data_IF_605990895892
#
_entry.id   IF_605990895892
#
_cell.length_a   1.000
_cell.length_b   1.000
_cell.length_c   1.000
_cell.angle_alpha   90.00
_cell.angle_beta   90.00
_cell.angle_gamma   90.00
#
_symmetry.space_group_name_H-M   'P 1'
#
loop_
_entity.id
_entity.type
_entity.pdbx_description
1 polymer ?
#
# COMPACT_ATOMS: atom_id res chain seq x y z
N UNK A 1 -52.12 16.39 -0.86
CA UNK A 1 -52.60 14.98 -1.17
C UNK A 1 -50.90 14.66 -1.07
N UNK A 2 -50.68 13.85 -0.39
CA UNK A 2 -49.42 13.16 0.22
C UNK A 2 -49.33 11.97 -0.70
N UNK A 3 -48.20 11.77 -2.10
CA UNK A 3 -48.04 10.32 -2.45
C UNK A 3 -47.35 9.60 -1.43
N UNK A 4 -48.60 8.06 -0.70
CA UNK A 4 -47.90 6.79 -0.43
C UNK A 4 -46.84 6.82 -1.34
N UNK A 5 -45.53 6.33 -0.52
CA UNK A 5 -44.29 5.61 -1.52
C UNK A 5 -44.42 4.52 -1.40
N UNK A 6 -44.94 3.51 -2.43
CA UNK A 6 -45.24 2.24 -2.44
C UNK A 6 -43.64 1.10 -2.87
N UNK A 7 -43.44 0.64 -1.74
CA UNK A 7 -42.22 -0.44 -2.36
C UNK A 7 -42.73 -1.47 -3.13
N UNK A 8 -41.83 -1.62 -4.25
CA UNK A 8 -42.00 -2.85 -4.81
C UNK A 8 -40.68 -3.79 -4.08
N UNK A 9 -40.61 -5.25 -4.53
CA UNK A 9 -40.15 -6.39 -4.38
C UNK A 9 -39.09 -6.26 -5.15
N UNK A 10 -37.89 -6.20 -4.90
CA UNK A 10 -36.45 -5.86 -6.17
C UNK A 10 -36.07 -7.43 -6.45
N UNK A 11 -36.39 -8.59 -5.35
CA UNK A 11 -35.61 -9.97 -5.72
C UNK A 11 -36.29 -10.86 -4.52
N UNK A 12 -36.27 -12.00 -4.70
CA UNK A 12 -36.54 -13.16 -4.17
C UNK A 12 -35.60 -14.33 -3.77
N UNK A 13 -34.78 -14.48 -2.95
CA UNK A 13 -33.87 -15.03 -2.89
C UNK A 13 -34.28 -16.84 -1.84
N UNK A 14 -33.42 -17.78 -2.20
CA UNK A 14 -34.00 -18.60 -1.59
C UNK A 14 -33.21 -18.73 -0.50
N UNK A 15 -33.26 -19.62 0.52
CA UNK A 15 -33.22 -20.20 1.79
C UNK A 15 -31.79 -20.57 1.70
N UNK A 16 -30.53 -20.29 2.34
CA UNK A 16 -29.52 -21.26 2.49
C UNK A 16 -29.31 -22.33 4.07
N UNK A 17 -28.64 -23.09 3.52
CA UNK A 17 -28.22 -24.15 5.14
C UNK A 17 -27.10 -23.15 5.96
N UNK A 18 -26.93 -23.56 7.21
CA UNK A 18 -26.10 -23.25 8.15
C UNK A 18 -24.65 -23.68 7.35
N UNK A 19 -23.51 -22.45 7.67
CA UNK A 19 -22.53 -22.78 7.08
C UNK A 19 -22.04 -22.26 5.51
N UNK A 20 -23.63 -22.90 4.30
CA UNK A 20 -23.13 -22.78 3.68
C UNK A 20 -23.56 -20.89 2.96
N UNK A 21 -22.74 -20.09 3.26
CA UNK A 21 -23.64 -18.83 2.70
C UNK A 21 -23.96 -19.08 1.24
N UNK A 22 -25.30 -18.00 0.87
CA UNK A 22 -25.38 -18.23 -0.68
C UNK A 22 -25.82 -16.87 -1.57
N UNK A 23 -25.19 -16.85 -2.52
CA UNK A 23 -25.51 -14.96 -3.53
C UNK A 23 -26.01 -15.51 -4.34
N UNK A 24 -26.62 -14.41 -5.21
CA UNK A 24 -26.91 -14.57 -6.57
C UNK A 24 -25.72 -13.76 -7.13
N UNK A 25 -24.70 -14.39 -7.95
CA UNK A 25 -23.94 -13.51 -8.78
C UNK A 25 -24.61 -12.78 -10.08
N UNK A 26 -25.64 -12.74 -10.05
CA UNK A 26 -26.55 -12.02 -10.97
C UNK A 26 -26.68 -10.49 -10.57
N UNK A 27 -26.42 -10.41 -9.38
CA UNK A 27 -27.10 -9.18 -8.15
C UNK A 27 -25.42 -8.26 -8.11
N UNK A 28 -24.30 -9.16 -8.36
CA UNK A 28 -22.86 -8.58 -8.13
C UNK A 28 -22.30 -8.79 -9.60
N UNK A 29 -22.31 -7.84 -10.23
CA UNK A 29 -21.67 -8.01 -11.48
C UNK A 29 -20.08 -7.89 -10.95
N UNK A 30 -19.04 -8.38 -11.69
CA UNK A 30 -17.82 -8.37 -11.79
C UNK A 30 -17.10 -8.93 -10.11
N UNK A 31 -17.99 -9.91 -9.92
CA UNK A 31 -18.01 -10.34 -7.95
C UNK A 31 -16.75 -11.18 -8.11
N UNK A 32 -15.94 -11.22 -7.40
CA UNK A 32 -14.93 -12.57 -7.27
C UNK A 32 -15.22 -13.79 -7.64
N UNK A 33 -16.37 -14.22 -7.21
CA UNK A 33 -16.77 -15.14 -7.72
C UNK A 33 -17.39 -15.64 -8.44
N UNK A 34 -17.66 -14.78 -9.80
CA UNK A 34 -17.41 -14.91 -10.92
C UNK A 34 -16.55 -15.55 -11.56
N UNK A 35 -16.44 -16.24 -12.80
CA UNK A 35 -15.25 -16.66 -13.16
C UNK A 35 -14.35 -15.37 -14.43
N UNK A 36 -15.09 -14.23 -14.19
CA UNK A 36 -14.61 -13.22 -15.23
C UNK A 36 -14.61 -12.47 -14.25
N UNK A 37 -14.61 -12.30 -12.86
CA UNK A 37 -15.02 -11.14 -11.89
C UNK A 37 -13.30 -11.41 -11.10
N UNK A 38 -13.15 -9.76 -10.75
CA UNK A 38 -11.89 -9.42 -9.52
C UNK A 38 -11.95 -8.64 -8.22
N UNK A 39 -11.94 -8.63 -7.40
CA UNK A 39 -11.83 -8.23 -6.12
C UNK A 39 -11.73 -6.61 -6.88
N UNK A 40 -12.73 -5.28 -6.42
CA UNK A 40 -12.61 -4.33 -6.55
C UNK A 40 -11.97 -3.40 -6.23
N UNK A 41 -11.03 -2.62 -6.87
CA UNK A 41 -9.93 -2.25 -6.64
C UNK A 41 -10.36 -1.10 -5.95
N UNK A 42 -9.76 -0.27 -4.85
CA UNK A 42 -10.45 0.44 -3.91
C UNK A 42 -10.09 2.24 -4.91
N UNK A 43 -11.16 2.84 -5.15
CA UNK A 43 -11.03 3.80 -6.19
C UNK A 43 -11.63 5.57 -5.04
N UNK A 44 -10.40 5.65 -4.21
CA UNK A 44 -10.58 7.36 -3.16
C UNK A 44 -11.64 8.36 -4.20
N UNK A 45 -12.61 8.48 -3.82
CA UNK A 45 -13.22 9.89 -4.31
C UNK A 45 -13.56 10.93 -3.41
N UNK A 46 -13.44 11.93 -3.60
CA UNK A 46 -12.92 13.40 -2.74
C UNK A 46 -14.50 13.56 -2.33
N UNK A 47 -14.90 13.71 -0.92
CA UNK A 47 -16.11 14.08 -0.11
C UNK A 47 -15.82 15.38 0.15
N UNK A 48 -14.46 16.02 0.79
CA UNK A 48 -14.20 17.85 0.81
C UNK A 48 -12.97 17.99 0.57
N UNK A 49 -12.74 19.25 0.38
CA UNK A 49 -12.11 20.28 -0.59
C UNK A 49 -10.61 19.55 -0.25
N UNK A 50 -10.08 19.36 1.18
CA UNK A 50 -8.71 18.71 1.93
C UNK A 50 -8.47 17.34 0.99
N UNK A 51 -9.69 16.08 0.81
CA UNK A 51 -9.96 15.31 -0.30
C UNK A 51 -9.21 15.57 -1.69
N UNK A 52 -10.52 16.51 -2.06
CA UNK A 52 -9.66 16.85 -3.78
C UNK A 52 -8.30 17.46 -3.87
N UNK A 53 -8.15 18.17 -2.85
CA UNK A 53 -6.81 19.10 -3.15
C UNK A 53 -5.54 17.92 -2.81
N UNK A 54 -5.28 16.75 -1.94
CA UNK A 54 -4.62 15.79 -1.71
C UNK A 54 -4.67 15.13 -2.92
N UNK A 55 -6.07 14.71 -3.32
CA UNK A 55 -5.96 14.02 -4.49
C UNK A 55 -5.44 13.90 -5.90
N UNK A 56 -5.23 15.63 -6.12
CA UNK A 56 -5.01 16.61 -7.16
C UNK A 56 -3.26 16.40 -7.08
N UNK A 57 -2.72 16.10 -5.98
CA UNK A 57 -1.02 15.90 -5.79
C UNK A 57 -0.44 15.12 -7.05
N UNK A 58 -1.37 13.57 -7.24
CA UNK A 58 -1.31 12.96 -8.32
C UNK A 58 -1.58 11.49 -7.94
N UNK A 59 -1.36 10.56 -8.77
CA UNK A 59 -0.89 8.81 -8.36
C UNK A 59 -0.26 8.36 -6.95
N UNK A 60 0.47 8.83 -6.77
CA UNK A 60 1.24 8.34 -5.46
C UNK A 60 0.38 8.87 -4.18
N UNK A 61 -0.68 10.24 -4.53
CA UNK A 61 -1.38 10.07 -3.07
C UNK A 61 -2.71 9.36 -3.56
N UNK A 62 -2.66 8.68 -4.34
CA UNK A 62 -4.19 7.98 -4.27
C UNK A 62 -3.20 6.84 -4.02
N UNK A 63 -2.82 6.54 -4.43
CA UNK A 63 -1.49 4.77 -3.48
C UNK A 63 -1.51 4.88 -2.26
N UNK A 64 -1.60 6.09 -1.70
CA UNK A 64 -1.03 6.12 -0.24
C UNK A 64 -2.19 6.25 0.46
N UNK A 65 -3.40 6.68 0.08
CA UNK A 65 -4.66 7.00 0.77
C UNK A 65 -5.47 5.42 0.74
N UNK A 66 -5.04 4.54 -0.24
CA UNK A 66 -5.46 3.50 -0.39
C UNK A 66 -4.80 2.53 0.53
N UNK A 67 -3.52 2.39 0.07
CA UNK A 67 -2.76 1.66 1.26
C UNK A 67 -3.04 1.63 2.76
N UNK A 68 -2.56 2.79 3.21
CA UNK A 68 -3.04 4.09 4.10
C UNK A 68 -4.37 3.67 5.08
N UNK A 69 -5.67 3.28 4.25
CA UNK A 69 -6.69 2.86 4.54
C UNK A 69 -6.97 1.30 4.84
N UNK A 70 -6.50 0.68 4.23
CA UNK A 70 -6.21 -1.22 4.28
C UNK A 70 -5.59 -1.35 5.31
N UNK A 71 -4.35 -0.39 5.61
CA UNK A 71 -3.42 -0.72 6.67
C UNK A 71 -3.73 -0.05 8.19
N UNK A 72 -5.65 0.32 8.14
CA UNK A 72 -6.24 0.83 9.18
C UNK A 72 -5.45 2.16 9.78
N UNK A 73 -4.39 3.28 9.08
CA UNK A 73 -3.89 4.58 9.60
C UNK A 73 -4.56 5.13 10.22
N UNK A 74 -3.95 5.48 11.61
CA UNK A 74 -4.90 6.66 12.21
C UNK A 74 -4.69 8.08 11.98
N UNK A 75 -5.58 9.20 11.81
CA UNK A 75 -5.38 10.47 11.50
C UNK A 75 -4.91 10.89 10.26
N UNK A 76 -5.79 9.77 9.32
CA UNK A 76 -5.41 10.23 7.68
C UNK A 76 -5.70 11.72 6.93
N UNK A 77 -6.49 12.27 7.86
CA UNK A 77 -7.40 13.52 7.45
C UNK A 77 -5.98 14.40 7.68
N UNK A 78 -5.59 14.37 8.97
CA UNK A 78 -4.44 15.53 9.09
C UNK A 78 -2.89 15.05 8.70
N UNK A 79 -2.66 13.83 8.33
CA UNK A 79 -1.82 13.32 7.47
C UNK A 79 -1.69 14.07 6.06
N UNK A 80 -3.00 13.96 5.26
CA UNK A 80 -3.03 14.66 4.17
C UNK A 80 -2.95 16.32 4.32
N UNK A 81 -3.80 16.71 5.04
CA UNK A 81 -3.04 17.84 5.05
C UNK A 81 -1.89 18.49 5.03
N UNK A 82 -1.16 17.85 6.37
CA UNK A 82 0.36 17.99 6.35
C UNK A 82 1.37 18.25 4.55
N UNK A 83 0.52 17.18 4.03
CA UNK A 83 1.28 16.42 3.07
C UNK A 83 1.01 17.51 1.60
N UNK A 84 -0.55 18.08 1.89
CA UNK A 84 -0.52 19.82 0.82
C UNK A 84 -0.03 20.80 1.11
N UNK A 85 0.33 20.67 2.31
CA UNK A 85 1.18 21.55 3.02
C UNK A 85 2.52 22.15 2.76
N UNK A 86 2.79 20.52 2.79
CA UNK A 86 3.98 20.53 2.29
C UNK A 86 4.77 20.49 0.69
N UNK A 87 2.94 19.96 -0.16
CA UNK A 87 3.89 21.14 -1.29
C UNK A 87 3.65 22.17 -1.71
N UNK A 88 3.03 22.62 -1.15
CA UNK A 88 2.63 23.99 -1.14
C UNK A 88 4.25 24.88 -0.80
N UNK A 89 5.13 24.28 -0.24
CA UNK A 89 6.31 24.45 -0.16
C UNK A 89 7.71 24.11 -1.02
N UNK A 90 7.49 22.73 -1.85
CA UNK A 90 8.41 22.02 -2.44
C UNK A 90 7.90 21.42 -3.66
N UNK A 91 6.65 21.62 -3.99
CA UNK A 91 6.16 21.73 -5.39
C UNK A 91 5.50 19.90 -5.40
N UNK A 92 4.39 19.56 -5.87
CA UNK A 92 3.30 18.75 -5.85
C UNK A 92 4.19 17.77 -6.13
N UNK A 93 4.69 17.35 -7.31
CA UNK A 93 5.81 16.27 -7.84
C UNK A 93 6.37 15.61 -7.05
N UNK A 94 7.16 16.13 -6.30
CA UNK A 94 8.19 16.21 -5.03
C UNK A 94 7.69 15.03 -4.18
N UNK A 95 6.56 15.70 -3.54
CA UNK A 95 5.45 15.13 -2.69
C UNK A 95 4.60 14.07 -3.07
N UNK A 96 3.90 13.93 -4.09
CA UNK A 96 3.66 12.30 -5.17
C UNK A 96 4.44 11.37 -5.22
N UNK A 97 5.78 11.63 -5.66
CA UNK A 97 6.62 10.69 -5.56
C UNK A 97 6.91 10.36 -4.25
N UNK A 98 7.16 11.15 -3.33
CA UNK A 98 7.67 10.32 -1.71
C UNK A 98 6.11 9.32 -1.19
N UNK A 99 5.03 10.34 -1.58
CA UNK A 99 3.78 9.19 -1.07
C UNK A 99 3.55 8.20 -1.78
N UNK A 100 3.94 7.97 -3.50
CA UNK A 100 3.93 6.89 -3.84
C UNK A 100 5.08 5.28 -3.07
N UNK A 101 6.42 6.01 -2.40
CA UNK A 101 7.37 5.50 -2.02
C UNK A 101 6.93 4.96 -0.34
N UNK A 102 6.25 5.51 0.06
CA UNK A 102 5.47 6.00 0.99
C UNK A 102 4.57 4.18 1.69
N UNK A 103 3.73 4.62 0.17
CA UNK A 103 2.54 3.48 0.15
C UNK A 103 3.60 2.26 -0.32
N UNK A 104 4.20 2.31 -0.87
CA UNK A 104 4.74 0.59 -1.43
C UNK A 104 5.66 0.22 -0.19
N UNK A 105 6.19 1.16 0.67
CA UNK A 105 7.34 0.81 2.05
C UNK A 105 6.03 0.47 3.16
N UNK A 106 4.53 0.94 2.55
CA UNK A 106 4.15 0.56 4.10
C UNK A 106 4.11 1.51 5.16
N UNK A 107 4.71 2.89 5.18
CA UNK A 107 5.27 3.94 5.94
C UNK A 107 4.29 4.87 5.77
N UNK A 108 3.51 5.09 6.90
CA UNK A 108 2.31 6.17 7.35
C UNK A 108 2.39 6.98 8.34
N UNK A 109 3.41 6.69 9.61
CA UNK A 109 3.56 7.21 10.67
C UNK A 109 3.77 8.77 10.37
N UNK A 110 3.78 9.53 11.67
CA UNK A 110 4.06 10.65 11.30
C UNK A 110 5.09 10.86 11.29
N UNK A 111 5.60 12.32 10.21
CA UNK A 111 7.22 12.32 9.83
C UNK A 111 7.41 11.21 8.69
N UNK A 112 6.79 10.49 8.62
CA UNK A 112 7.58 9.28 7.08
C UNK A 112 7.34 10.44 5.85
N UNK A 113 6.38 10.91 5.39
CA UNK A 113 6.54 11.85 4.42
C UNK A 113 7.81 12.73 4.54
N UNK A 114 8.24 13.08 5.54
CA UNK A 114 9.19 14.58 5.62
C UNK A 114 10.33 13.78 5.64
N UNK A 115 10.53 12.64 6.01
CA UNK A 115 11.95 12.07 6.06
C UNK A 115 12.22 11.47 4.66
N UNK A 116 11.00 10.73 3.65
CA UNK A 116 11.01 10.70 2.53
C UNK A 116 11.83 11.41 1.87
N UNK A 117 11.02 12.64 1.68
CA UNK A 117 11.42 13.84 0.66
C UNK A 117 13.01 14.04 0.88
N UNK A 118 13.01 14.33 2.44
CA UNK A 118 14.30 14.76 2.89
C UNK A 118 15.44 13.76 2.02
N UNK A 119 15.36 12.43 2.16
CA UNK A 119 15.79 11.27 1.82
C UNK A 119 16.45 11.44 0.04
N UNK A 120 15.13 11.67 -0.81
CA UNK A 120 14.95 12.44 -1.82
C UNK A 120 15.97 13.22 -2.19
N UNK A 121 15.67 14.55 -1.59
CA UNK A 121 16.46 15.45 -2.32
C UNK A 121 17.91 15.32 -1.58
N UNK A 122 18.42 14.47 -0.86
CA UNK A 122 19.71 14.52 -0.50
C UNK A 122 20.64 13.35 -1.42
N UNK A 123 20.03 13.17 -2.32
CA UNK A 123 20.01 12.35 -3.63
C UNK A 123 21.01 11.13 -3.59
N UNK A 124 20.08 10.10 -2.46
CA UNK A 124 20.43 8.59 -2.69
C UNK A 124 19.13 8.19 -3.76
N UNK A 125 20.28 8.13 -5.21
CA UNK A 125 19.75 7.15 -6.38
C UNK A 125 19.52 5.96 -6.09
N UNK A 126 18.37 5.37 -6.66
CA UNK A 126 18.54 3.48 -6.67
C UNK A 126 20.03 3.14 -6.75
N UNK A 127 20.87 3.82 -7.54
CA UNK A 127 22.10 3.27 -7.53
C UNK A 127 23.18 3.70 -6.52
N UNK A 128 22.98 4.41 -5.21
CA UNK A 128 23.74 4.16 -4.39
C UNK A 128 23.07 3.39 -2.78
N UNK A 129 21.92 2.64 -3.30
CA UNK A 129 21.67 1.61 -2.50
C UNK A 129 22.13 0.04 -2.58
N UNK A 130 23.42 0.04 -1.36
CA UNK A 130 24.15 -1.17 -1.19
C UNK A 130 23.10 -1.97 -1.02
N UNK A 131 23.42 -3.06 -2.35
CA UNK A 131 22.74 -4.20 -2.18
C UNK A 131 24.09 -4.90 -1.35
N UNK A 132 23.52 -5.82 -0.43
CA UNK A 132 24.21 -6.90 0.42
C UNK A 132 24.99 -7.63 -0.60
N UNK A 133 25.76 -7.86 -1.15
CA UNK A 133 26.73 -8.65 -1.83
C UNK A 133 27.46 -9.70 -0.72
N UNK A 134 28.26 -10.68 -1.25
CA UNK A 134 28.81 -11.58 -0.47
C UNK A 134 30.24 -10.56 -0.51
N UNK A 135 30.77 -9.87 -1.16
CA UNK A 135 31.97 -8.85 -1.13
C UNK A 135 31.55 -8.32 0.31
N UNK A 136 30.39 -8.10 0.67
CA UNK A 136 30.42 -6.90 1.93
C UNK A 136 29.81 -7.15 3.07
N UNK A 137 29.25 -8.58 3.43
CA UNK A 137 29.24 -9.24 4.25
C UNK A 137 30.31 -9.11 5.73
N UNK A 138 29.10 -8.19 6.74
CA UNK A 138 29.74 -8.58 8.40
C UNK A 138 30.06 -9.83 8.95
N UNK A 139 29.39 -10.86 8.06
CA UNK A 139 29.56 -12.35 8.56
C UNK A 139 30.63 -13.01 8.22
N UNK A 140 31.50 -13.43 9.17
CA UNK A 140 33.05 -13.98 8.81
C UNK A 140 32.63 -15.23 7.33
N UNK A 141 32.96 -15.12 6.35
CA UNK A 141 31.92 -16.41 5.42
C UNK A 141 33.12 -17.07 5.92
N UNK A 142 32.24 -18.95 6.09
CA UNK A 142 32.16 -19.70 6.25
C UNK A 142 33.74 -20.79 5.72
N UNK A 143 34.66 -20.19 5.10
CA UNK A 143 36.03 -20.58 4.28
C UNK A 143 36.77 -20.68 5.70
N UNK A 144 36.75 -20.22 6.99
CA UNK A 144 37.66 -20.48 8.06
C UNK A 144 37.49 -21.53 8.66
N UNK A 145 36.15 -22.46 7.99
CA UNK A 145 35.73 -24.23 8.37
C UNK A 145 36.56 -25.19 7.35
N UNK A 146 37.18 -24.48 6.35
CA UNK A 146 37.31 -25.17 5.06
C UNK A 146 38.74 -25.71 5.34
N UNK A 147 39.59 -25.94 6.55
CA UNK A 147 40.84 -25.88 7.05
C UNK A 147 40.41 -27.40 8.05
N UNK A 148 39.45 -27.57 8.62
CA UNK A 148 38.69 -28.83 9.56
C UNK A 148 38.21 -29.35 8.65
N UNK A 149 38.53 -29.96 7.80
CA UNK A 149 38.06 -30.87 7.10
C UNK A 149 38.81 -31.70 6.54
N UNK A 150 40.06 -30.93 6.09
CA UNK A 150 41.02 -32.22 5.72
C UNK A 150 42.02 -32.39 6.71
N UNK A 151 41.67 -32.75 7.59
CA UNK A 151 42.65 -33.97 8.27
C UNK A 151 43.95 -34.78 7.51
N UNK A 152 44.94 -34.40 7.43
CA UNK A 152 46.10 -35.04 6.64
C UNK A 152 46.50 -36.00 7.50
N UNK A 153 46.01 -37.53 7.27
CA UNK A 153 46.66 -38.81 7.66
C UNK A 153 48.18 -38.37 7.74
N UNK A 154 48.41 -38.83 9.01
CA UNK A 154 49.86 -39.17 9.72
C UNK A 154 49.56 -40.56 9.66
N UNK A 155 50.21 -42.27 9.37
CA UNK A 155 50.47 -42.87 10.07
C UNK A 155 51.88 -43.26 10.17
N UNK A 156 52.06 -43.71 11.29
CA UNK A 156 53.20 -44.86 11.61
C UNK A 156 54.85 -43.99 12.01
#
# INVERSE_FOLDING_TARGET
>A
MAATKKYAQVCRHRLSTPGNPMIDLAHYPHHPQDPDGSPRVPQPRPRSRAESQFLQLGPGAVSWLVEAAAAGTVRIRSKMAAAVELAALIGDDAVDAALGVAAAAARFAEGDLAAIVEHQASGATNADLVIADESHSAQPGTAAWANFTTSKEHSS
#
